data_IF_118956809544
#
_entry.id   IF_118956809544
#
_cell.length_a   1.000
_cell.length_b   1.000
_cell.length_c   1.000
_cell.angle_alpha   90.00
_cell.angle_beta   90.00
_cell.angle_gamma   90.00
#
_symmetry.space_group_name_H-M   'P 1'
#
loop_
_entity.id
_entity.type
_entity.pdbx_description
1 polymer ?
#
# COMPACT_ATOMS: atom_id res chain seq x y z
N UNK A 1 8.02 -5.97 3.04
CA UNK A 1 8.43 -4.56 3.42
C UNK A 1 9.26 -4.37 4.77
N UNK A 2 9.93 -3.78 4.56
CA UNK A 2 10.84 -3.59 5.63
C UNK A 2 10.38 -2.76 6.83
N UNK A 3 10.12 -2.91 8.14
CA UNK A 3 9.36 -2.39 9.27
C UNK A 3 9.65 -1.11 9.94
N UNK A 4 10.84 -0.64 9.30
CA UNK A 4 11.37 0.55 9.73
C UNK A 4 10.59 2.06 8.84
N UNK A 5 10.72 1.22 7.54
CA UNK A 5 10.16 1.86 6.71
C UNK A 5 8.61 2.10 6.60
N UNK A 6 7.59 1.22 7.19
CA UNK A 6 6.83 0.87 7.00
C UNK A 6 6.49 2.04 8.46
N UNK A 7 6.64 2.13 8.84
CA UNK A 7 6.67 2.60 10.61
C UNK A 7 6.82 4.77 10.07
N UNK A 8 7.87 5.06 9.20
CA UNK A 8 7.76 5.90 9.06
C UNK A 8 6.92 6.22 7.71
N UNK A 9 6.59 5.55 7.13
CA UNK A 9 5.45 5.85 6.51
C UNK A 9 4.16 5.77 7.08
N UNK A 10 3.86 5.15 8.00
CA UNK A 10 2.96 5.18 8.90
C UNK A 10 2.49 6.68 10.34
N UNK A 11 3.95 7.04 10.32
CA UNK A 11 4.10 8.13 11.24
C UNK A 11 3.99 9.27 9.92
N UNK A 12 4.65 9.46 9.34
CA UNK A 12 4.06 10.65 8.12
C UNK A 12 2.72 10.68 7.67
N UNK A 13 1.92 9.99 7.44
CA UNK A 13 0.69 9.78 6.77
C UNK A 13 0.25 10.18 7.86
N UNK A 14 0.22 9.68 9.46
CA UNK A 14 -0.29 9.86 10.30
C UNK A 14 -0.35 11.73 10.77
N UNK A 15 0.62 12.37 10.70
CA UNK A 15 0.85 13.77 10.42
C UNK A 15 0.61 14.36 10.19
N UNK A 16 0.48 14.26 8.51
CA UNK A 16 0.36 15.27 7.56
C UNK A 16 -1.52 14.98 7.04
N UNK A 17 -1.70 13.85 7.27
CA UNK A 17 -2.82 13.50 6.60
C UNK A 17 -4.30 13.29 7.52
N UNK A 18 -5.46 14.07 7.18
CA UNK A 18 -6.35 13.90 8.26
C UNK A 18 -6.72 12.52 8.17
N UNK A 19 -7.05 11.51 6.92
CA UNK A 19 -7.46 10.50 7.06
C UNK A 19 -7.28 9.56 7.50
N UNK A 20 -5.65 9.72 8.00
CA UNK A 20 -4.97 8.81 8.98
C UNK A 20 -4.70 8.75 10.31
N UNK A 21 -5.40 9.76 10.60
CA UNK A 21 -5.60 10.54 12.06
C UNK A 21 -6.62 9.63 12.91
N UNK A 22 -6.01 8.95 14.39
CA UNK A 22 -7.41 8.44 14.66
C UNK A 22 -8.07 9.27 15.81
N UNK A 23 -9.41 9.36 15.08
CA UNK A 23 -10.07 10.08 16.07
C UNK A 23 -11.66 9.03 16.08
N UNK A 24 -12.29 9.66 17.35
CA UNK A 24 -13.77 9.49 17.62
C UNK A 24 -14.49 9.24 16.86
N UNK A 25 -15.25 8.61 16.46
CA UNK A 25 -16.43 8.60 15.57
C UNK A 25 -17.65 8.78 16.17
N UNK A 26 -19.13 8.99 15.67
CA UNK A 26 -19.76 9.71 15.98
C UNK A 26 -20.64 8.60 17.03
N UNK A 27 -19.93 7.32 17.29
CA UNK A 27 -20.81 6.98 18.70
C UNK A 27 -19.65 7.09 19.81
N UNK A 28 -18.57 7.60 20.11
CA UNK A 28 -17.61 8.16 20.65
C UNK A 28 -15.97 6.84 20.83
N UNK A 29 -16.44 5.66 19.67
CA UNK A 29 -15.53 4.95 19.85
C UNK A 29 -14.00 5.38 18.95
N UNK A 30 -13.09 4.64 18.93
CA UNK A 30 -11.85 4.95 18.28
C UNK A 30 -11.91 4.33 16.88
N UNK A 31 -12.24 5.01 15.63
CA UNK A 31 -11.88 4.19 14.58
C UNK A 31 -10.36 3.95 14.19
N UNK A 32 -10.82 3.59 12.79
CA UNK A 32 -9.25 1.98 13.04
C UNK A 32 -8.11 3.13 12.89
N UNK A 33 -7.00 2.80 13.34
CA UNK A 33 -5.99 3.32 13.62
C UNK A 33 -5.21 3.94 12.47
N UNK A 34 -4.14 4.39 12.69
CA UNK A 34 -3.31 4.59 10.84
C UNK A 34 -2.43 3.26 10.69
N UNK A 35 -1.94 2.90 11.98
CA UNK A 35 -1.07 1.49 11.21
C UNK A 35 -2.61 0.18 10.52
N UNK A 36 -3.46 -0.02 10.77
CA UNK A 36 -4.34 -0.66 10.59
C UNK A 36 -5.56 -0.21 8.89
N UNK A 37 -4.88 1.25 8.57
CA UNK A 37 -5.53 2.08 7.13
C UNK A 37 -4.26 1.73 6.13
N UNK A 38 -3.07 2.07 6.57
CA UNK A 38 -2.29 1.83 6.08
C UNK A 38 -1.82 -0.30 5.41
N UNK A 39 -1.98 -0.95 6.42
CA UNK A 39 -2.07 -2.36 6.25
C UNK A 39 -3.25 -2.80 5.31
N UNK A 40 -4.58 -1.90 5.42
CA UNK A 40 -5.45 -2.23 4.67
C UNK A 40 -5.04 -2.12 3.14
N UNK A 41 -4.64 -0.60 2.79
CA UNK A 41 -3.88 -0.68 1.40
C UNK A 41 -2.87 -0.84 1.13
N UNK A 42 -2.10 -1.41 1.54
CA UNK A 42 -0.68 -2.63 1.09
C UNK A 42 -1.33 -3.68 1.06
N UNK A 43 -2.04 -4.44 1.73
CA UNK A 43 -2.80 -5.66 1.25
C UNK A 43 -3.31 -5.72 -0.42
N UNK A 44 -4.58 -4.75 -0.16
CA UNK A 44 -5.21 -4.04 -1.33
C UNK A 44 -4.52 -3.87 -2.52
N UNK A 45 -2.92 -3.44 -2.27
CA UNK A 45 -2.17 -3.32 -3.67
C UNK A 45 -1.37 -4.64 -3.43
N UNK A 46 -1.09 -5.52 -2.69
CA UNK A 46 0.00 -6.97 -3.33
C UNK A 46 -0.97 -8.06 -3.54
N UNK A 47 -2.47 -7.81 -2.88
CA UNK A 47 -3.17 -8.87 -3.15
C UNK A 47 -4.01 -8.75 -4.03
N UNK A 48 -4.54 -7.36 -4.56
CA UNK A 48 -5.76 -7.03 -5.72
C UNK A 48 -7.38 -7.07 -4.30
N UNK A 49 -8.53 -7.27 -5.46
CA UNK A 49 -9.54 -6.92 -4.36
C UNK A 49 -10.33 -8.31 -4.21
N UNK A 50 -9.25 -9.53 -3.92
CA UNK A 50 -10.29 -11.01 -3.09
C UNK A 50 -10.85 -10.23 -1.97
N UNK A 51 -12.01 -10.18 -2.02
CA UNK A 51 -12.62 -9.58 -0.76
C UNK A 51 -12.74 -10.39 -0.07
N UNK A 52 -12.41 -11.79 0.50
CA UNK A 52 -12.39 -12.47 1.55
C UNK A 52 -10.72 -12.28 2.06
N UNK A 53 -9.69 -11.33 1.49
CA UNK A 53 -8.74 -11.36 1.90
C UNK A 53 -8.62 -10.45 3.12
N UNK A 54 -9.25 -9.00 2.66
CA UNK A 54 -9.14 -7.87 3.20
C UNK A 54 -10.28 -7.68 4.20
N UNK A 55 -11.37 -8.44 4.39
CA UNK A 55 -12.37 -8.86 5.32
C UNK A 55 -11.75 -9.67 6.66
N UNK A 56 -11.13 -10.93 5.84
CA UNK A 56 -10.66 -11.87 7.13
C UNK A 56 -9.35 -11.15 7.92
N UNK A 57 -8.27 -10.37 7.37
CA UNK A 57 -7.17 -10.19 8.20
C UNK A 57 -7.15 -8.52 9.01
N UNK A 58 -8.34 -7.63 8.82
CA UNK A 58 -8.46 -6.44 9.02
C UNK A 58 -9.86 -6.13 9.15
N UNK A 59 -11.10 -6.78 8.95
CA UNK A 59 -12.20 -6.65 9.62
C UNK A 59 -13.09 -5.18 8.94
N UNK A 60 -12.28 -4.42 7.90
CA UNK A 60 -12.91 -3.36 7.05
C UNK A 60 -13.74 -3.91 5.94
N UNK A 61 -14.87 -3.00 6.35
CA UNK A 61 -16.01 -2.63 4.51
C UNK A 61 -15.02 -2.34 3.75
N UNK A 62 -15.63 -2.56 2.64
CA UNK A 62 -14.72 -3.03 1.30
C UNK A 62 -14.49 -1.05 0.92
N UNK A 63 -15.34 -0.54 1.02
CA UNK A 63 -15.89 0.75 0.78
C UNK A 63 -14.67 1.46 1.43
N UNK A 64 -14.22 1.89 3.02
CA UNK A 64 -13.35 1.80 3.71
C UNK A 64 -11.82 1.82 3.44
N UNK A 65 -11.52 -0.27 3.09
CA UNK A 65 -10.59 -0.40 2.16
C UNK A 65 -10.54 0.06 1.05
N UNK A 66 -10.64 0.31 0.22
CA UNK A 66 -10.83 1.67 -1.18
C UNK A 66 -10.38 2.91 -0.83
N UNK A 67 -11.11 3.03 0.27
CA UNK A 67 -10.59 4.27 0.56
C UNK A 67 -9.40 4.93 1.22
N UNK A 68 -8.75 3.59 2.04
CA UNK A 68 -7.63 3.52 2.43
C UNK A 68 -6.82 3.30 1.39
N UNK A 69 -6.92 2.87 0.61
CA UNK A 69 -5.47 2.36 -0.75
C UNK A 69 -5.86 4.08 -1.26
N UNK A 70 -6.75 4.60 -1.73
CA UNK A 70 -6.61 6.19 -2.20
C UNK A 70 -6.17 6.92 -1.72
N UNK A 71 -6.11 6.76 0.26
CA UNK A 71 -5.36 7.96 0.68
C UNK A 71 -4.24 7.78 0.57
N UNK A 72 -4.12 6.47 1.16
CA UNK A 72 -2.71 5.76 1.23
C UNK A 72 -1.71 6.31 0.00
N UNK A 73 -1.99 5.78 -1.47
CA UNK A 73 -1.12 6.56 -2.59
C UNK A 73 -1.10 7.53 -2.47
N UNK A 74 -2.49 8.32 -2.45
CA UNK A 74 -1.98 10.18 -2.58
C UNK A 74 -1.33 10.91 -1.73
N UNK A 75 -1.41 10.15 -0.87
CA UNK A 75 -0.42 10.37 0.70
C UNK A 75 1.22 9.96 0.35
N UNK A 76 1.56 8.67 -0.19
CA UNK A 76 2.47 8.26 -0.56
C UNK A 76 3.30 9.41 -1.71
N UNK A 77 2.90 9.75 -2.43
CA UNK A 77 3.07 10.36 -3.66
C UNK A 77 3.25 11.78 -2.97
N UNK A 78 2.34 12.22 -2.27
CA UNK A 78 2.34 14.04 -1.96
C UNK A 78 4.09 13.92 -1.18
N UNK A 79 4.17 12.47 -0.16
CA UNK A 79 5.17 12.92 0.84
C UNK A 79 6.76 12.16 0.45
N UNK A 80 6.11 11.18 -0.11
CA UNK A 80 7.78 10.44 -0.80
C UNK A 80 7.88 11.01 -1.95
N UNK A 81 7.20 11.24 -3.02
CA UNK A 81 7.55 11.82 -4.20
C UNK A 81 8.83 11.46 -4.69
N UNK A 82 9.72 12.63 -4.34
CA UNK A 82 11.03 13.04 -4.27
C UNK A 82 11.92 12.06 -3.48
N UNK A 83 11.64 11.39 -2.86
CA UNK A 83 12.63 10.23 -2.07
C UNK A 83 12.76 9.06 -2.66
N UNK A 84 11.71 8.54 -3.07
CA UNK A 84 11.35 7.20 -3.61
C UNK A 84 10.77 7.00 -5.33
N UNK A 85 10.05 8.45 -5.58
CA UNK A 85 8.83 8.12 -6.74
C UNK A 85 9.94 8.98 -7.85
N UNK A 86 11.18 9.20 -7.93
CA UNK A 86 12.36 9.34 -8.57
C UNK A 86 11.40 8.99 -10.38
N UNK A 87 11.19 9.74 -11.22
CA UNK A 87 10.74 9.54 -13.01
C UNK A 87 11.59 8.58 -13.21
N UNK A 88 11.28 7.34 -13.55
CA UNK A 88 11.74 6.40 -14.25
C UNK A 88 12.28 6.77 -15.56
N UNK A 89 14.03 6.33 -15.80
CA UNK A 89 14.49 6.76 -16.35
C UNK A 89 13.64 5.63 -17.86
N UNK A 90 14.20 6.38 -19.17
CA UNK A 90 14.17 4.96 -20.16
C UNK A 90 15.06 3.48 -19.94
N UNK A 91 16.47 3.84 -18.97
CA UNK A 91 17.14 2.80 -18.43
C UNK A 91 16.77 2.24 -17.51
N UNK A 92 16.04 2.47 -16.23
CA UNK A 92 14.85 1.64 -16.07
C UNK A 92 13.93 0.79 -16.02
N UNK A 93 12.88 1.32 -17.11
CA UNK A 93 12.40 0.24 -17.82
C UNK A 93 12.94 -0.40 -18.92
N UNK A 94 13.96 -0.76 -19.45
CA UNK A 94 14.65 -1.66 -20.31
C UNK A 94 15.41 -2.08 -19.02
N UNK A 95 15.43 -1.65 -18.05
CA UNK A 95 16.15 -2.36 -17.03
C UNK A 95 15.26 -3.52 -16.52
N UNK A 96 14.20 -3.07 -16.05
CA UNK A 96 13.11 -3.62 -15.64
C UNK A 96 12.55 -4.44 -16.52
N UNK A 97 12.15 -4.06 -17.83
CA UNK A 97 11.41 -4.87 -18.55
C UNK A 97 12.61 -6.18 -19.15
N UNK A 98 14.10 -6.33 -19.40
CA UNK A 98 14.66 -7.35 -18.88
C UNK A 98 14.42 -8.36 -18.63
N UNK A 99 14.81 -8.08 -16.50
CA UNK A 99 14.51 -8.30 -15.52
C UNK A 99 12.86 -9.16 -16.27
N UNK A 100 12.55 -8.82 -16.15
CA UNK A 100 10.74 -9.97 -16.47
C UNK A 100 11.21 -10.39 -17.30
N UNK A 101 11.60 -10.48 -18.97
CA UNK A 101 11.82 -11.35 -19.78
C UNK A 101 12.57 -12.31 -19.23
N UNK A 102 13.70 -12.21 -18.89
CA UNK A 102 14.72 -13.58 -18.50
C UNK A 102 13.84 -14.16 -16.89
N UNK A 103 13.33 -13.43 -16.31
CA UNK A 103 12.82 -14.21 -15.17
C UNK A 103 11.22 -15.01 -15.66
N UNK A 104 10.87 -14.49 -16.52
CA UNK A 104 9.23 -15.18 -17.32
C UNK A 104 9.57 -16.06 -17.92
N UNK A 105 11.00 -16.45 -18.70
CA UNK A 105 11.51 -17.48 -18.83
C UNK A 105 12.07 -18.74 -17.99
N UNK A 106 12.02 -18.45 -17.04
CA UNK A 106 12.24 -19.36 -15.68
C UNK A 106 11.05 -20.15 -14.98
N UNK A 107 10.29 -19.26 -15.38
CA UNK A 107 8.65 -19.30 -14.69
C UNK A 107 8.28 -21.12 -15.39
N UNK A 108 8.50 -21.16 -16.78
CA UNK A 108 7.86 -21.82 -17.36
C UNK A 108 8.88 -23.37 -17.64
N UNK A 109 9.74 -23.48 -16.54
CA UNK A 109 10.38 -25.16 -16.28
C UNK A 109 10.43 -25.46 -15.23
N UNK A 110 9.08 -25.57 -14.56
CA UNK A 110 8.90 -25.98 -12.93
C UNK A 110 7.67 -27.03 -13.60
N UNK A 111 6.91 -27.41 -14.00
CA UNK A 111 6.12 -28.52 -13.77
C UNK A 111 6.18 -29.69 -14.24
N UNK A 112 6.87 -30.59 -13.64
CA UNK A 112 7.06 -31.72 -13.75
C UNK A 112 6.52 -32.43 -11.91
#
# INVERSE_FOLDING_TARGET
MNKELFLRIVHGLSECIPFFQQRRDATGSFGHSPLQKCTAAICLLAYGSAADTVDKYLRLAETTALSCLHNFTDGIIQLFRYEYLRRLTPEDLQTTTRYWRETRVSWDGREH
#
